data_IF_860109666721
#
_entry.id   IF_860109666721
#
_cell.length_a   1.000
_cell.length_b   1.000
_cell.length_c   1.000
_cell.angle_alpha   90.00
_cell.angle_beta   90.00
_cell.angle_gamma   90.00
#
_symmetry.space_group_name_H-M   'P 1'
#
loop_
_entity.id
_entity.type
_entity.pdbx_description
1 polymer ?
#
# COMPACT_ATOMS: atom_id res chain seq x y z
N UNK A 1 14.66 -7.48 -37.10
CA UNK A 1 13.24 -8.31 -37.58
C UNK A 1 12.59 -7.64 -35.87
N UNK A 2 12.15 -6.40 -35.44
CA UNK A 2 12.20 -5.85 -34.58
C UNK A 2 10.76 -5.88 -33.97
N UNK A 3 10.10 -7.15 -33.71
CA UNK A 3 8.42 -7.57 -33.67
C UNK A 3 8.49 -6.68 -32.18
N UNK A 4 7.51 -5.63 -32.49
CA UNK A 4 7.00 -4.34 -31.56
C UNK A 4 5.78 -5.37 -31.07
N UNK A 5 6.30 -5.93 -30.09
CA UNK A 5 5.47 -6.33 -29.20
C UNK A 5 4.08 -5.45 -28.60
N UNK A 6 2.91 -5.10 -29.40
CA UNK A 6 1.91 -4.27 -29.16
C UNK A 6 1.65 -4.83 -28.04
N UNK A 7 1.89 -4.20 -26.88
CA UNK A 7 1.43 -4.71 -25.49
C UNK A 7 0.11 -3.94 -25.64
N UNK A 8 -1.06 -4.50 -25.16
CA UNK A 8 -2.44 -4.31 -24.75
C UNK A 8 -2.40 -3.41 -23.91
N UNK A 9 -3.08 -2.19 -23.74
CA UNK A 9 -3.22 -1.51 -22.63
C UNK A 9 -3.73 -2.50 -21.29
N UNK A 10 -3.20 -2.10 -20.13
CA UNK A 10 -3.74 -2.79 -19.19
C UNK A 10 -4.95 -1.73 -18.67
N UNK A 11 -6.37 -2.82 -18.70
CA UNK A 11 -7.18 -2.43 -18.29
C UNK A 11 -7.45 -1.49 -16.98
N UNK A 12 -8.13 -0.37 -17.09
CA UNK A 12 -8.28 0.48 -16.07
C UNK A 12 -8.50 0.09 -14.77
N UNK A 13 -9.61 -0.94 -14.74
CA UNK A 13 -9.28 -1.97 -13.34
C UNK A 13 -8.21 -2.48 -12.60
N UNK A 14 -7.50 -3.59 -13.64
CA UNK A 14 -6.31 -3.98 -13.64
C UNK A 14 -5.38 -2.80 -12.98
N UNK A 15 -5.40 -1.91 -13.66
CA UNK A 15 -4.50 -0.77 -12.82
C UNK A 15 -5.06 -0.11 -11.66
N UNK A 16 -6.10 0.22 -11.34
CA UNK A 16 -6.23 0.05 -9.99
C UNK A 16 -6.33 -0.67 -8.87
N UNK A 17 -6.00 -1.97 -9.20
CA UNK A 17 -5.98 -2.99 -8.67
C UNK A 17 -4.60 -2.98 -8.41
N UNK A 18 -3.85 -2.62 -8.71
CA UNK A 18 -2.09 -2.74 -8.22
C UNK A 18 -2.01 -1.69 -7.78
N UNK A 19 -2.77 -0.06 -8.00
CA UNK A 19 -2.34 0.86 -7.32
C UNK A 19 -3.48 0.49 -5.66
N UNK A 20 -4.40 -0.19 -5.64
CA UNK A 20 -5.39 -0.56 -4.11
C UNK A 20 -4.09 -1.18 -3.52
N UNK A 21 -3.61 -2.21 -4.39
CA UNK A 21 -2.15 -3.20 -3.26
C UNK A 21 -1.19 -2.41 -3.21
N UNK A 22 -0.57 -1.56 -4.42
CA UNK A 22 0.70 -0.91 -3.20
C UNK A 22 -0.17 -0.02 -2.41
N UNK A 23 -0.66 0.61 -2.60
CA UNK A 23 -1.17 1.17 -1.19
C UNK A 23 -1.30 0.87 0.17
N UNK A 24 -2.26 -0.81 0.22
CA UNK A 24 -2.30 -1.39 1.27
C UNK A 24 -0.93 -2.14 1.64
N UNK A 25 0.27 -2.39 0.98
CA UNK A 25 1.20 -2.60 1.17
C UNK A 25 1.85 -1.69 1.82
N UNK A 26 1.84 -0.59 1.00
CA UNK A 26 3.00 0.42 2.02
C UNK A 26 2.35 1.38 3.30
N UNK A 27 0.69 1.24 3.67
CA UNK A 27 0.10 1.18 5.04
C UNK A 27 0.95 0.47 5.68
N UNK A 28 0.69 -0.74 5.31
CA UNK A 28 0.97 -2.30 6.32
C UNK A 28 2.60 -2.27 6.52
N UNK A 29 3.18 -1.79 5.58
CA UNK A 29 5.33 -1.46 5.91
C UNK A 29 5.14 -0.44 6.75
N UNK A 30 4.42 1.11 6.83
CA UNK A 30 4.32 1.90 7.83
C UNK A 30 3.96 1.75 9.06
N UNK A 31 2.52 1.29 9.15
CA UNK A 31 2.36 0.61 10.39
C UNK A 31 2.95 -0.41 11.19
N UNK A 32 4.20 -1.37 10.24
CA UNK A 32 4.86 -1.87 10.99
C UNK A 32 6.50 -1.80 11.51
N UNK A 33 6.82 -0.21 11.22
CA UNK A 33 7.72 0.50 11.76
C UNK A 33 7.63 1.53 12.63
N UNK A 34 6.24 2.00 12.74
CA UNK A 34 6.05 2.67 13.66
C UNK A 34 5.19 2.55 14.45
N UNK A 35 4.45 1.88 14.34
CA UNK A 35 3.13 1.83 15.46
C UNK A 35 3.25 0.39 16.06
N UNK A 36 2.87 0.28 17.16
CA UNK A 36 2.95 -1.17 17.98
C UNK A 36 1.81 -1.01 18.46
N UNK A 37 0.82 -0.71 18.30
CA UNK A 37 -0.36 -1.08 18.69
C UNK A 37 -1.80 -0.11 17.60
N UNK A 38 -3.21 -0.03 17.46
CA UNK A 38 -3.80 0.07 16.54
C UNK A 38 -3.51 0.62 14.81
N UNK A 39 -3.06 -0.41 14.32
CA UNK A 39 -2.51 -0.52 13.01
C UNK A 39 -3.62 -0.45 12.36
N UNK A 40 -4.85 -0.49 11.88
CA UNK A 40 -5.64 -0.60 10.98
C UNK A 40 -6.64 0.97 11.57
N UNK A 41 -6.20 1.58 12.88
CA UNK A 41 -6.40 3.19 12.85
C UNK A 41 -7.61 2.96 12.98
N UNK A 42 -8.54 1.86 13.97
CA UNK A 42 -9.94 1.91 14.27
C UNK A 42 -10.28 3.07 15.31
N UNK A 43 -9.31 3.62 16.21
CA UNK A 43 -9.29 4.35 16.95
C UNK A 43 -8.36 5.37 16.35
N UNK A 44 -8.81 6.62 17.18
CA UNK A 44 -7.68 8.31 16.53
C UNK A 44 -6.50 7.60 17.06
N UNK A 45 -5.47 8.26 16.16
CA UNK A 45 -3.99 8.09 16.45
C UNK A 45 -3.37 8.80 17.83
N UNK A 46 -3.26 7.78 18.94
CA UNK A 46 -2.77 8.59 19.97
C UNK A 46 -0.95 8.37 20.31
N UNK A 47 -0.14 8.72 20.83
CA UNK A 47 1.42 8.45 21.10
C UNK A 47 1.75 7.47 21.40
N UNK A 48 0.46 6.61 22.37
CA UNK A 48 1.23 5.51 23.14
C UNK A 48 0.82 4.70 22.07
N UNK A 49 0.24 4.55 20.80
CA UNK A 49 0.21 3.54 20.11
C UNK A 49 1.59 3.39 18.87
N UNK A 50 2.71 4.31 19.30
CA UNK A 50 3.69 4.72 18.17
C UNK A 50 4.38 3.86 19.18
N UNK A 51 5.80 3.85 18.82
CA UNK A 51 7.13 2.77 18.90
C UNK A 51 8.00 3.67 19.45
N UNK A 52 7.92 3.34 20.80
CA UNK A 52 9.22 4.61 21.38
C UNK A 52 10.39 3.83 20.98
N UNK A 53 11.32 4.71 20.28
CA UNK A 53 12.72 4.60 19.88
C UNK A 53 13.15 5.10 20.03
#
# INVERSE_FOLDING_TARGET
>A
MNSTLSATPLDAKSLSNINDYWRACNYLAAGMIYLQDNPLLRKPLEADHIKNR
#
